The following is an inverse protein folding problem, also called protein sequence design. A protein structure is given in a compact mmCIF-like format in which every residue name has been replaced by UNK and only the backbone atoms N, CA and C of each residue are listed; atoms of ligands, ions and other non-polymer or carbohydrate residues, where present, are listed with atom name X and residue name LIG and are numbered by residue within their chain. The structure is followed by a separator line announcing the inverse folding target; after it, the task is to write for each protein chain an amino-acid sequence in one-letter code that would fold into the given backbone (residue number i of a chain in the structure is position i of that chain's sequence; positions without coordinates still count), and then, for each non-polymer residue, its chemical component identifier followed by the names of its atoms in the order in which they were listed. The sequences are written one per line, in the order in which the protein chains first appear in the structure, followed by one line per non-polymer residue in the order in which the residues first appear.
data_IF_462740554871
#
_entry.id   IF_462740554871
#
_cell.length_a   1.000
_cell.length_b   1.000
_cell.length_c   1.000
_cell.angle_alpha   90.00
_cell.angle_beta   90.00
_cell.angle_gamma   90.00
#
_symmetry.space_group_name_H-M   'P 1'
#
loop_
_entity.id
_entity.type
_entity.pdbx_description
1 polymer ?
#
# COMPACT_ATOMS: atom_id res chain seq x y z
N UNK A 1 -16.56 2.42 11.64
CA UNK A 1 -15.61 2.00 11.13
C UNK A 1 -14.66 2.59 12.13
N UNK A 2 -14.78 4.02 12.55
CA UNK A 2 -13.89 4.87 13.41
C UNK A 2 -13.62 4.36 15.02
N UNK A 3 -14.47 3.80 15.23
CA UNK A 3 -14.34 3.22 16.83
C UNK A 3 -13.27 2.31 17.21
N UNK A 4 -13.21 1.17 16.24
CA UNK A 4 -12.56 0.35 16.18
C UNK A 4 -11.22 0.08 15.95
N UNK A 5 -10.91 1.10 14.45
CA UNK A 5 -9.70 1.35 14.33
C UNK A 5 -9.02 2.29 15.68
N UNK A 6 -9.71 3.86 15.94
CA UNK A 6 -9.08 4.13 16.76
C UNK A 6 -8.64 3.38 18.00
N UNK A 7 -8.93 2.05 18.37
CA UNK A 7 -8.37 0.97 19.82
C UNK A 7 -7.63 0.80 19.04
N UNK A 8 -7.02 0.28 17.74
CA UNK A 8 -5.65 -0.08 17.08
C UNK A 8 -4.65 1.02 17.12
N UNK A 9 -4.25 1.21 18.12
CA UNK A 9 -3.00 2.05 18.20
C UNK A 9 -2.18 2.06 18.83
N UNK A 10 -1.29 2.87 18.84
CA UNK A 10 0.30 2.63 19.89
C UNK A 10 -0.01 3.64 20.89
N UNK A 11 -0.27 3.18 22.69
CA UNK A 11 0.33 4.29 23.47
C UNK A 11 1.33 4.50 23.77
N UNK A 12 1.66 4.99 25.04
CA UNK A 12 2.71 5.23 25.83
C UNK A 12 3.24 3.77 26.77
N UNK A 13 2.19 3.33 26.94
CA UNK A 13 2.55 1.96 27.87
C UNK A 13 2.65 0.49 26.85
N UNK A 14 2.54 0.28 25.45
CA UNK A 14 2.54 -0.47 24.75
C UNK A 14 1.68 -0.28 23.16
N UNK A 15 2.39 -0.86 22.40
CA UNK A 15 2.11 -0.87 20.69
C UNK A 15 1.24 -2.76 19.93
N UNK A 16 -0.06 -1.81 19.52
CA UNK A 16 -0.49 -2.91 18.55
C UNK A 16 -0.47 -2.53 17.05
N UNK A 17 0.17 -3.60 16.35
CA UNK A 17 0.37 -3.64 14.44
C UNK A 17 -0.49 -4.50 14.30
N UNK A 18 -1.44 -3.95 13.71
CA UNK A 18 -2.36 -5.16 12.91
C UNK A 18 -2.31 -5.11 11.35
N UNK A 19 -2.60 -5.75 10.92
CA UNK A 19 -2.44 -6.48 9.52
C UNK A 19 -4.00 -6.73 8.92
N UNK A 20 -4.59 -5.87 8.50
CA UNK A 20 -6.10 -5.97 7.92
C UNK A 20 -6.22 -6.56 6.92
N UNK A 21 -6.74 -7.42 6.36
CA UNK A 21 -7.61 -7.90 5.02
C UNK A 21 -8.65 -7.10 4.60
N UNK A 22 -8.43 -6.43 3.39
CA UNK A 22 -9.71 -5.69 2.89
C UNK A 22 -10.32 -6.05 1.70
N UNK A 23 -11.35 -6.93 1.51
CA UNK A 23 -12.01 -7.40 0.09
C UNK A 23 -12.24 -6.49 -0.59
N UNK A 24 -11.78 -6.02 -1.65
CA UNK A 24 -12.06 -5.25 -2.58
C UNK A 24 -13.00 -5.70 -4.07
N UNK A 25 -14.46 -5.45 -4.09
CA UNK A 25 -15.56 -6.00 -4.50
C UNK A 25 -15.29 -5.46 -5.88
N UNK A 26 -15.01 -6.41 -7.05
CA UNK A 26 -14.84 -5.99 -8.09
C UNK A 26 -13.49 -5.47 -8.79
N UNK A 27 -12.52 -5.65 -8.29
CA UNK A 27 -11.44 -4.84 -8.08
C UNK A 27 -12.12 -2.92 -7.87
N UNK A 28 -13.06 -2.62 -7.62
CA UNK A 28 -12.90 -1.13 -7.51
C UNK A 28 -12.28 -0.59 -6.19
N UNK A 29 -11.19 -0.10 -6.35
CA UNK A 29 -10.69 1.09 -4.93
C UNK A 29 -11.60 2.11 -5.21
N UNK A 30 -12.34 2.38 -5.93
CA UNK A 30 -13.22 3.85 -5.98
C UNK A 30 -14.65 3.44 -4.76
N UNK A 31 -14.92 1.95 -4.65
CA UNK A 31 -15.99 2.16 -3.61
C UNK A 31 -16.06 2.70 -2.10
N UNK A 32 -16.83 3.63 -1.70
CA UNK A 32 -17.22 4.19 -0.56
C UNK A 32 -16.28 3.12 0.80
N UNK A 33 -16.63 2.00 0.61
CA UNK A 33 -16.23 0.92 2.09
C UNK A 33 -14.41 1.01 1.94
N UNK A 34 -13.63 0.45 1.05
CA UNK A 34 -12.88 0.75 0.72
C UNK A 34 -12.01 2.21 1.20
N UNK A 35 -12.07 3.17 0.36
CA UNK A 35 -12.20 4.35 0.66
C UNK A 35 -12.09 5.02 2.05
N UNK A 36 -12.84 4.73 2.72
CA UNK A 36 -13.05 4.99 4.49
C UNK A 36 -12.39 4.17 5.23
N UNK A 37 -12.12 2.69 4.68
CA UNK A 37 -10.69 2.17 5.51
C UNK A 37 -9.63 3.13 4.82
N UNK A 38 -8.76 2.85 3.87
CA UNK A 38 -7.63 3.36 3.54
C UNK A 38 -7.52 4.75 4.45
N UNK A 39 -8.82 5.67 4.75
CA UNK A 39 -8.23 6.37 5.69
C UNK A 39 -7.53 6.67 6.54
N UNK A 40 -8.09 5.36 7.15
CA UNK A 40 -7.46 4.99 8.68
C UNK A 40 -6.05 4.21 8.81
N UNK A 41 -5.95 3.74 7.40
CA UNK A 41 -4.51 2.64 7.13
C UNK A 41 -3.43 3.80 7.27
N UNK A 42 -2.44 3.32 8.08
CA UNK A 42 -0.84 3.99 8.01
C UNK A 42 0.44 3.43 6.83
N UNK A 43 -0.45 2.54 6.21
CA UNK A 43 0.00 1.64 5.43
C UNK A 43 -0.56 0.72 4.50
N UNK A 44 -0.97 0.80 3.26
CA UNK A 44 -1.72 -0.07 2.16
C UNK A 44 -0.51 -0.77 1.41
N UNK A 45 -1.25 -1.94 1.22
CA UNK A 45 -0.46 -3.03 0.08
C UNK A 45 -2.00 -3.28 -0.40
N UNK A 46 -1.67 -3.17 -1.90
CA UNK A 46 -2.70 -3.43 -3.29
C UNK A 46 -2.31 -4.43 -3.67
N UNK A 47 -2.94 -5.27 -3.71
CA UNK A 47 -2.45 -6.87 -4.30
C UNK A 47 -2.95 -7.07 -5.24
N UNK A 48 -2.28 -7.31 -7.14
CA UNK A 48 -3.12 -7.34 -8.30
C UNK A 48 -3.34 -8.56 -8.51
N UNK A 49 -4.71 -8.80 -9.42
CA UNK A 49 -4.88 -10.04 -10.19
C UNK A 49 -3.86 -10.36 -11.04
N UNK A 50 -3.54 -9.28 -12.08
CA UNK A 50 -2.70 -8.88 -13.33
C UNK A 50 -1.25 -9.23 -13.12
N UNK A 51 -0.77 -9.08 -11.54
CA UNK A 51 0.70 -9.85 -11.15
C UNK A 51 0.62 -11.08 -11.00
N UNK A 52 -0.63 -11.54 -10.19
CA UNK A 52 -0.59 -12.96 -9.96
C UNK A 52 -0.80 -14.16 -11.42
N UNK A 53 -1.40 -13.51 -12.21
CA UNK A 53 -1.88 -14.51 -13.30
C UNK A 53 -0.55 -14.46 -14.31
N UNK A 54 0.66 -13.24 -13.71
CA UNK A 54 1.84 -13.30 -14.42
C UNK A 54 2.99 -14.32 -13.92
N UNK A 55 2.45 -14.57 -12.19
CA UNK A 55 3.01 -15.88 -11.77
C UNK A 55 4.22 -14.90 -10.73
N UNK A 56 3.70 -13.84 -10.72
CA UNK A 56 4.73 -12.99 -9.53
C UNK A 56 4.04 -13.24 -8.14
N UNK A 57 4.43 -13.46 -7.56
CA UNK A 57 4.53 -13.84 -5.65
C UNK A 57 5.34 -13.24 -4.81
N UNK A 58 4.87 -12.32 -3.79
CA UNK A 58 3.56 -11.64 -3.23
C UNK A 58 3.20 -10.81 -4.46
N UNK A 59 1.96 -11.17 -5.04
CA UNK A 59 1.57 -9.62 -5.96
C UNK A 59 0.86 -8.47 -5.96
N UNK A 60 2.40 -8.07 -5.22
CA UNK A 60 1.88 -6.69 -4.60
C UNK A 60 2.08 -5.69 -5.72
N UNK A 61 0.97 -4.47 -6.19
CA UNK A 61 1.29 -3.55 -6.63
C UNK A 61 2.27 -2.44 -6.28
N UNK A 62 3.74 -2.15 -5.98
CA UNK A 62 4.20 -0.90 -5.62
C UNK A 62 3.75 0.15 -6.19
N UNK A 63 2.79 0.76 -7.31
CA UNK A 63 2.68 2.19 -7.50
C UNK A 63 1.72 2.56 -6.73
N UNK A 64 0.46 1.38 -6.40
CA UNK A 64 -0.65 1.97 -5.66
C UNK A 64 -0.68 1.65 -4.03
N UNK A 65 0.60 0.69 -3.58
CA UNK A 65 0.66 1.25 -2.38
C UNK A 65 1.16 2.11 -2.03
N UNK A 66 0.93 2.12 -0.62
CA UNK A 66 1.52 3.38 0.21
C UNK A 66 1.58 3.23 1.25
N UNK A 67 2.79 4.17 2.13
CA UNK A 67 2.94 4.29 3.37
C UNK A 67 3.13 5.53 3.88
N UNK A 68 2.42 5.78 5.74
CA UNK A 68 3.21 7.16 6.11
C UNK A 68 4.34 7.15 6.93
N UNK A 69 4.86 6.31 6.85
CA UNK A 69 6.39 5.90 7.33
C UNK A 69 7.33 6.28 6.52
N UNK A 70 7.08 5.97 4.67
CA UNK A 70 7.64 6.29 4.05
C UNK A 70 7.96 7.75 3.67
N UNK A 71 8.43 8.45 4.18
CA UNK A 71 9.39 10.21 4.46
C UNK A 71 10.76 10.10 4.94
N UNK A 72 11.16 11.33 4.40
CA UNK A 72 12.60 11.57 4.54
C UNK A 72 13.01 11.75 5.79
N UNK A 73 12.18 11.92 7.05
CA UNK A 73 12.41 12.16 8.71
C UNK A 73 12.14 11.17 9.17
N UNK A 74 11.18 9.37 8.43
CA UNK A 74 11.67 8.41 9.14
C UNK A 74 12.41 7.10 7.98
N UNK A 75 12.71 7.47 7.33
CA UNK A 75 13.47 6.68 6.13
C UNK A 75 14.90 6.78 5.68
N UNK A 76 15.65 6.10 5.73
CA UNK A 76 17.21 6.45 5.44
C UNK A 76 16.92 7.03 4.06
N UNK A 77 18.02 7.85 3.67
CA UNK A 77 17.92 8.67 2.31
C UNK A 77 18.29 7.32 0.95
N UNK A 78 18.87 6.27 1.26
CA UNK A 78 19.48 5.39 0.08
C UNK A 78 18.63 4.77 -0.16
N UNK A 79 17.17 4.26 1.04
CA UNK A 79 15.87 4.18 0.52
C UNK A 79 14.82 4.40 0.01
N UNK A 80 15.07 5.94 0.10
CA UNK A 80 14.04 6.80 -0.58
C UNK A 80 14.39 7.10 -1.81
N UNK A 81 15.99 7.44 -2.19
CA UNK A 81 16.61 6.95 -3.73
C UNK A 81 15.88 5.96 -4.08
N UNK A 82 16.48 4.93 -3.76
CA UNK A 82 15.68 3.22 -4.29
C UNK A 82 14.48 3.28 -4.24
N UNK A 83 13.42 3.77 -3.60
CA UNK A 83 12.43 3.63 -3.98
C UNK A 83 11.87 4.35 -5.25
N UNK A 84 12.28 5.62 -5.17
CA UNK A 84 11.98 6.54 -6.66
C UNK A 84 12.51 5.85 -7.52
N UNK A 85 13.60 5.27 -7.75
CA UNK A 85 14.35 4.65 -9.02
C UNK A 85 13.21 3.46 -9.56
N UNK A 86 13.06 2.79 -8.51
CA UNK A 86 12.05 1.93 -8.94
C UNK A 86 10.94 2.38 -9.70
N UNK A 87 10.17 2.86 -8.65
CA UNK A 87 8.71 3.53 -9.27
C UNK A 87 9.02 3.73 -10.97
N UNK A 88 10.12 4.94 -11.36
CA UNK A 88 9.87 5.78 -12.47
C UNK A 88 10.40 4.15 -13.02
N UNK A 89 11.66 2.81 -12.75
CA UNK A 89 11.52 2.13 -13.57
C UNK A 89 10.66 1.38 -14.35
N UNK A 90 9.44 0.98 -13.24
CA UNK A 90 8.32 0.20 -12.97
C UNK A 90 7.26 1.36 -13.70
N UNK A 91 7.16 2.31 -13.98
CA UNK A 91 5.75 2.99 -14.77
C UNK A 91 6.89 2.71 -16.43
N UNK A 92 8.03 3.16 -16.49
CA UNK A 92 8.52 2.73 -17.80
C UNK A 92 8.51 1.29 -18.38
N UNK A 93 8.49 0.02 -17.58
CA UNK A 93 8.11 -0.76 -18.09
C UNK A 93 6.61 -1.10 -18.20
N UNK A 94 5.98 -0.25 -17.66
CA UNK A 94 4.46 -0.60 -17.82
C UNK A 94 4.13 0.39 -19.18
N UNK A 95 4.76 1.04 -19.55
CA UNK A 95 4.07 2.53 -21.03
C UNK A 95 4.70 1.45 -22.00
N UNK A 96 6.03 0.92 -21.40
CA UNK A 96 6.04 -0.19 -22.93
C UNK A 96 5.39 -1.59 -23.30
N UNK A 97 4.57 -1.84 -22.28
CA UNK A 97 3.67 -3.19 -22.34
C UNK A 97 2.56 -2.32 -22.60
N UNK A 98 1.87 -1.24 -23.05
CA UNK A 98 0.48 -0.82 -23.70
C UNK A 98 0.20 -0.07 -24.76
N UNK A 99 1.61 -0.28 -25.63
CA UNK A 99 2.12 -0.30 -26.71
C UNK A 99 1.81 -1.58 -27.37
#
# INVERSE_FOLDING_TARGET
MGSLQERITSTKEGSITSIQAVYVPADDLTDPAPATTFAHLDATTVLSRGLAAKGIYPAVDPLDSTSTMLQPRIVVRNIMKLRKELSKLYNVIKSFRTL
#
